data_IF_277157277493
#
_entry.id   IF_277157277493
#
_cell.length_a   1.000
_cell.length_b   1.000
_cell.length_c   1.000
_cell.angle_alpha   90.00
_cell.angle_beta   90.00
_cell.angle_gamma   90.00
#
_symmetry.space_group_name_H-M   'P 1'
#
loop_
_entity.id
_entity.type
_entity.pdbx_description
1 polymer ?
#
# COMPACT_ATOMS: atom_id res chain seq x y z
N UNK A 1 -3.42 -17.76 12.54
CA UNK A 1 -3.17 -16.51 12.55
C UNK A 1 -2.51 -15.82 11.50
N UNK A 2 -2.68 -15.30 10.26
CA UNK A 2 -2.09 -14.90 8.79
C UNK A 2 -1.98 -13.35 8.70
N UNK A 3 -0.72 -12.97 8.70
CA UNK A 3 -0.16 -11.54 8.26
C UNK A 3 -0.21 -11.41 7.15
N UNK A 4 -0.83 -10.27 6.08
CA UNK A 4 -0.80 -10.24 4.92
C UNK A 4 -0.40 -8.99 4.25
N UNK A 5 0.69 -9.06 2.83
CA UNK A 5 0.46 -7.98 2.19
C UNK A 5 0.35 -7.45 1.77
N UNK A 6 0.02 -5.99 1.23
CA UNK A 6 -0.81 -5.46 -0.29
C UNK A 6 0.05 -4.94 -0.76
N UNK A 7 0.33 -4.46 -2.00
CA UNK A 7 1.46 -3.77 -2.72
C UNK A 7 0.13 -2.92 -4.04
N UNK A 8 -0.35 -1.71 -3.58
CA UNK A 8 -1.17 -1.37 -4.82
C UNK A 8 -0.21 -0.69 -6.10
N UNK A 9 -0.97 -1.13 -7.22
CA UNK A 9 0.02 -0.90 -8.37
C UNK A 9 -1.14 -0.35 -9.38
N UNK A 10 -2.22 -0.74 -8.81
CA UNK A 10 -3.68 0.16 -9.92
C UNK A 10 -3.51 1.29 -10.55
N UNK A 11 -2.46 2.35 -10.04
CA UNK A 11 -2.76 3.94 -10.48
C UNK A 11 -1.93 3.61 -11.63
N UNK A 12 -2.59 4.49 -12.39
CA UNK A 12 -2.36 5.10 -13.97
C UNK A 12 -1.05 6.56 -14.22
N UNK A 13 -0.96 6.84 -12.73
CA UNK A 13 0.40 7.72 -13.04
C UNK A 13 0.01 9.45 -13.63
N UNK A 14 -1.69 9.62 -14.09
CA UNK A 14 -1.59 10.80 -15.19
C UNK A 14 -1.11 11.71 -14.46
N UNK A 15 0.21 12.25 -13.47
CA UNK A 15 0.32 13.18 -12.95
C UNK A 15 1.84 13.01 -13.47
N UNK A 16 2.56 11.92 -14.04
CA UNK A 16 3.73 11.80 -14.09
C UNK A 16 4.58 11.82 -15.53
N UNK A 17 3.40 12.22 -16.30
CA UNK A 17 3.78 12.68 -17.36
C UNK A 17 4.34 11.50 -18.71
N UNK A 18 4.74 10.40 -18.39
CA UNK A 18 4.91 9.57 -18.79
C UNK A 18 4.50 8.24 -19.62
N UNK A 19 5.08 7.53 -20.60
CA UNK A 19 4.50 6.56 -21.54
C UNK A 19 3.79 5.44 -21.06
N UNK A 20 3.89 5.25 -19.82
CA UNK A 20 3.81 4.44 -18.95
C UNK A 20 3.32 4.55 -17.32
N UNK A 21 2.64 3.80 -16.49
CA UNK A 21 2.46 4.03 -15.16
C UNK A 21 4.04 4.18 -14.42
N UNK A 22 4.20 4.81 -13.22
CA UNK A 22 5.58 5.34 -12.96
C UNK A 22 5.83 3.92 -12.45
N UNK A 23 5.04 2.98 -11.52
CA UNK A 23 5.76 1.86 -11.24
C UNK A 23 6.46 0.77 -12.06
N UNK A 24 6.24 0.96 -13.14
CA UNK A 24 6.84 0.05 -14.55
C UNK A 24 7.98 0.41 -14.96
N UNK A 25 8.55 1.94 -14.45
CA UNK A 25 9.41 3.35 -15.00
C UNK A 25 10.67 1.67 -14.00
N UNK A 26 11.87 1.80 -14.44
CA UNK A 26 13.14 1.69 -14.23
C UNK A 26 13.90 2.39 -13.14
N UNK A 27 14.32 2.57 -12.13
CA UNK A 27 14.88 2.43 -11.28
C UNK A 27 16.40 1.57 -11.51
N UNK A 28 17.42 2.33 -12.15
CA UNK A 28 18.66 1.15 -12.75
C UNK A 28 18.14 0.37 -13.58
N UNK A 29 18.20 -1.40 -13.22
CA UNK A 29 18.01 -1.69 -14.29
C UNK A 29 16.46 -2.60 -13.58
N UNK A 30 15.81 -2.35 -12.36
CA UNK A 30 14.40 -3.10 -12.38
C UNK A 30 13.36 -1.98 -12.11
N UNK A 31 12.05 -2.62 -12.68
CA UNK A 31 11.40 -1.67 -12.81
C UNK A 31 11.01 -1.05 -11.18
N UNK A 32 9.99 0.07 -10.69
CA UNK A 32 10.01 0.47 -9.47
C UNK A 32 9.29 -0.63 -8.49
N UNK A 33 8.26 -1.20 -9.31
CA UNK A 33 7.70 -2.16 -8.22
C UNK A 33 8.22 -3.61 -7.66
N UNK A 34 9.50 -3.47 -8.51
CA UNK A 34 10.12 -5.05 -8.12
C UNK A 34 10.68 -5.09 -6.49
N UNK A 35 11.27 -3.82 -6.47
CA UNK A 35 11.85 -2.83 -4.71
C UNK A 35 10.84 -3.46 -3.89
N UNK A 36 9.46 -3.08 -4.26
CA UNK A 36 8.12 -3.12 -2.77
C UNK A 36 8.13 -4.91 -3.47
N UNK A 37 8.27 -5.49 -4.35
CA UNK A 37 8.01 -6.91 -4.29
C UNK A 37 8.94 -7.51 -3.50
N UNK A 38 10.51 -7.35 -3.41
CA UNK A 38 11.34 -7.76 -2.92
C UNK A 38 11.53 -7.79 -1.34
N UNK A 39 11.10 -6.42 -1.18
CA UNK A 39 10.95 -6.28 0.61
C UNK A 39 10.16 -7.28 0.91
N UNK A 40 8.73 -6.96 0.86
CA UNK A 40 7.63 -8.38 1.10
C UNK A 40 8.18 -9.39 0.98
N UNK A 41 9.21 -10.20 -0.27
CA UNK A 41 9.19 -11.81 -0.05
C UNK A 41 10.41 -11.61 1.15
N UNK A 42 11.27 -10.43 1.79
CA UNK A 42 12.25 -10.69 2.56
C UNK A 42 11.76 -10.44 4.25
N UNK A 43 10.66 -9.98 3.92
CA UNK A 43 10.23 -9.71 5.46
C UNK A 43 9.47 -10.87 6.11
N UNK A 44 9.68 -10.99 7.16
CA UNK A 44 9.82 -12.23 8.20
C UNK A 44 8.03 -12.50 8.93
N UNK A 45 7.98 -10.80 9.06
CA UNK A 45 6.40 -11.19 10.09
C UNK A 45 5.01 -11.25 9.03
N UNK A 46 5.08 -11.51 7.78
CA UNK A 46 4.18 -11.70 6.94
C UNK A 46 4.27 -12.88 6.20
N UNK A 47 3.15 -13.43 6.28
CA UNK A 47 2.99 -14.96 5.50
C UNK A 47 2.53 -15.05 3.85
N UNK A 48 1.96 -13.59 3.20
CA UNK A 48 1.96 -13.88 2.05
C UNK A 48 1.81 -12.48 1.55
N UNK A 49 1.63 -11.87 0.17
CA UNK A 49 1.22 -10.82 0.33
C UNK A 49 0.60 -10.70 -1.62
N UNK A 50 -0.41 -9.60 -1.60
CA UNK A 50 -0.75 -9.39 -2.90
C UNK A 50 -0.78 -8.19 -3.57
N UNK A 51 -0.90 -8.35 -5.08
CA UNK A 51 -0.57 -6.83 -5.57
C UNK A 51 -1.71 -6.83 -6.42
N UNK A 52 -2.10 -5.15 -6.17
CA UNK A 52 -3.43 -4.77 -6.79
C UNK A 52 -2.96 -4.32 -7.85
N UNK A 53 -3.86 -4.50 -8.97
CA UNK A 53 -3.31 -4.02 -10.08
C UNK A 53 -4.35 -3.71 -11.10
N UNK A 54 -4.64 -2.46 -12.58
CA UNK A 54 -5.12 -2.33 -13.14
C UNK A 54 -6.13 -3.66 -13.93
N UNK A 55 -7.12 -3.72 -14.91
CA UNK A 55 -7.59 -3.96 -15.97
C UNK A 55 -6.54 -4.94 -16.58
N UNK A 56 -5.62 -4.16 -17.56
CA UNK A 56 -4.74 -4.32 -18.27
C UNK A 56 -3.88 -5.11 -17.99
N UNK A 57 -2.78 -4.81 -16.97
CA UNK A 57 -2.08 -5.50 -16.37
C UNK A 57 -2.80 -7.12 -15.51
N UNK A 58 -3.94 -7.07 -15.04
CA UNK A 58 -4.45 -7.94 -14.66
C UNK A 58 -5.30 -9.23 -16.09
N UNK A 59 -5.51 -8.34 -16.69
CA UNK A 59 -5.76 -9.54 -18.76
C UNK A 59 -4.28 -10.15 -18.80
N UNK A 60 -3.15 -9.41 -18.60
CA UNK A 60 -1.85 -9.34 -19.30
C UNK A 60 -1.42 -10.33 -18.45
N UNK A 61 -1.58 -10.61 -17.18
CA UNK A 61 -1.07 -11.22 -15.93
C UNK A 61 0.70 -11.21 -15.66
N UNK A 62 0.74 -10.22 -16.53
CA UNK A 62 2.82 -10.20 -17.10
C UNK A 62 3.65 -9.80 -15.58
N UNK A 63 2.93 -9.46 -14.30
CA UNK A 63 3.41 -9.07 -12.91
C UNK A 63 3.42 -10.68 -12.46
N UNK A 64 2.48 -11.39 -12.57
CA UNK A 64 2.60 -12.84 -12.41
C UNK A 64 3.19 -13.85 -12.84
N UNK A 65 3.59 -13.55 -14.30
CA UNK A 65 4.61 -14.58 -15.05
C UNK A 65 6.20 -14.12 -14.32
N UNK A 66 6.46 -12.83 -14.60
CA UNK A 66 7.54 -12.04 -14.27
C UNK A 66 8.49 -11.94 -12.88
N UNK A 67 7.36 -12.05 -11.62
CA UNK A 67 7.56 -11.67 -10.65
C UNK A 67 6.85 -13.21 -9.63
N UNK A 68 6.17 -13.60 -9.97
CA UNK A 68 5.41 -14.82 -9.30
C UNK A 68 4.91 -14.58 -8.20
N UNK A 69 3.92 -13.59 -8.77
CA UNK A 69 3.09 -12.77 -7.35
C UNK A 69 1.64 -13.27 -8.03
N UNK A 70 0.69 -12.96 -6.81
CA UNK A 70 -0.84 -12.85 -7.06
C UNK A 70 -1.33 -11.57 -7.19
N UNK A 71 -2.14 -11.75 -8.51
CA UNK A 71 -2.72 -10.48 -8.62
C UNK A 71 -4.06 -10.30 -8.11
N UNK A 72 -4.56 -9.19 -7.60
CA UNK A 72 -5.74 -9.12 -7.87
C UNK A 72 -6.55 -7.76 -8.27
N UNK A 73 -7.66 -7.63 -8.94
CA UNK A 73 -7.70 -6.78 -9.84
C UNK A 73 -8.62 -5.50 -9.19
N UNK A 74 -7.73 -3.95 -9.06
CA UNK A 74 -8.36 -3.04 -8.42
C UNK A 74 -9.73 -1.98 -9.19
N UNK A 75 -9.77 -1.15 -8.48
CA UNK A 75 -11.23 -0.35 -8.95
C UNK A 75 -10.95 0.85 -9.51
N UNK A 76 -11.90 1.94 -10.08
CA UNK A 76 -11.65 3.01 -10.49
C UNK A 76 -10.89 3.71 -9.67
N UNK A 77 -10.82 3.63 -8.38
CA UNK A 77 -10.16 4.25 -7.45
C UNK A 77 -9.66 3.56 -5.97
N UNK A 78 -8.55 4.62 -5.56
CA UNK A 78 -7.48 4.13 -4.73
C UNK A 78 -8.22 3.23 -4.06
N UNK A 79 -9.62 3.49 -3.34
CA UNK A 79 -10.37 3.41 -2.08
C UNK A 79 -11.03 1.75 -2.78
N UNK A 80 -11.00 1.81 -4.11
CA UNK A 80 -12.03 0.63 -4.41
C UNK A 80 -10.68 -0.11 -4.76
N UNK A 81 -9.96 -0.27 -4.83
CA UNK A 81 -8.95 -0.62 -5.16
C UNK A 81 -8.43 -1.35 -3.70
N UNK A 82 -8.03 -0.68 -2.45
CA UNK A 82 -7.96 -1.00 -1.39
C UNK A 82 -9.13 -2.42 -0.81
N UNK A 83 -10.30 -1.98 -1.20
CA UNK A 83 -11.56 -2.82 -0.69
C UNK A 83 -11.81 -3.68 -1.27
N UNK A 84 -11.21 -4.21 -2.62
CA UNK A 84 -11.13 -5.01 -3.06
C UNK A 84 -9.87 -6.37 -2.99
N UNK A 85 -8.88 -5.60 -2.30
CA UNK A 85 -7.51 -6.21 -1.71
C UNK A 85 -8.34 -6.99 -0.32
N UNK A 86 -9.37 -5.88 0.31
CA UNK A 86 -9.43 -6.53 1.61
C UNK A 86 -10.66 -7.44 1.20
N UNK A 87 -11.48 -7.49 0.29
CA UNK A 87 -12.58 -8.39 -0.12
C UNK A 87 -11.50 -9.81 -0.23
N UNK A 88 -10.68 -9.82 -1.39
CA UNK A 88 -10.11 -11.22 -1.59
C UNK A 88 -9.30 -11.66 -0.59
N UNK A 89 -8.64 -11.06 0.19
CA UNK A 89 -7.97 -11.21 1.48
C UNK A 89 -8.94 -11.94 2.82
N UNK A 90 -10.08 -11.01 2.90
CA UNK A 90 -11.06 -12.24 3.63
C UNK A 90 -11.82 -13.19 3.36
N UNK A 91 -12.05 -13.36 1.76
CA UNK A 91 -11.92 -14.83 1.36
C UNK A 91 -11.22 -15.85 1.43
N UNK A 92 -10.04 -15.54 0.91
CA UNK A 92 -8.83 -16.48 0.70
C UNK A 92 -7.76 -16.85 1.96
N UNK A 93 -7.63 -15.74 2.88
CA UNK A 93 -7.39 -15.82 4.10
C UNK A 93 -8.14 -15.32 5.50
N UNK A 94 -9.26 -16.24 5.64
CA UNK A 94 -10.04 -16.13 6.71
C UNK A 94 -9.83 -16.30 7.99
N UNK A 95 -8.18 -16.29 8.27
CA UNK A 95 -7.38 -16.14 9.74
C UNK A 95 -6.95 -14.93 9.87
N UNK A 96 -6.71 -14.21 8.76
CA UNK A 96 -6.38 -12.72 8.62
C UNK A 96 -6.51 -12.11 9.60
N UNK A 97 -5.29 -11.45 10.54
CA UNK A 97 -5.53 -10.94 11.85
C UNK A 97 -4.83 -9.41 11.44
N UNK A 98 -3.88 -9.37 10.24
CA UNK A 98 -2.97 -8.27 10.49
C UNK A 98 -2.53 -7.67 8.66
N UNK A 99 -2.76 -6.42 8.39
CA UNK A 99 -2.22 -6.60 7.11
C UNK A 99 -1.65 -5.10 7.20
N UNK A 100 -0.58 -5.49 5.86
CA UNK A 100 0.47 -4.01 5.57
C UNK A 100 0.20 -3.78 4.33
N UNK A 101 -0.28 -2.10 4.11
CA UNK A 101 -0.26 -1.99 2.27
C UNK A 101 1.00 -0.67 1.82
N UNK A 102 1.44 -1.19 0.85
CA UNK A 102 2.17 -0.32 0.46
C UNK A 102 2.12 0.44 -1.22
N UNK A 103 2.61 1.46 -1.38
CA UNK A 103 2.35 1.94 -2.59
C UNK A 103 3.23 1.55 -3.40
N UNK A 104 2.95 0.52 -4.79
CA UNK A 104 4.01 -0.05 -5.64
C UNK A 104 5.30 1.17 -6.22
N UNK A 105 4.93 2.50 -5.94
CA UNK A 105 5.49 3.84 -5.88
C UNK A 105 6.30 4.09 -4.83
N UNK A 106 6.47 3.64 -4.46
CA UNK A 106 7.18 3.63 -2.81
C UNK A 106 8.40 2.90 -3.02
N UNK A 107 9.35 2.90 -3.57
CA UNK A 107 10.31 1.53 -3.45
C UNK A 107 11.52 1.52 -2.38
N UNK A 108 10.98 2.33 -1.59
CA UNK A 108 12.17 2.42 -0.08
C UNK A 108 11.67 1.66 1.07
N UNK A 109 10.79 1.01 0.80
CA UNK A 109 10.24 0.10 1.78
C UNK A 109 11.29 -0.32 1.62
N UNK A 110 11.25 -1.34 2.82
CA UNK A 110 12.56 -2.34 3.69
C UNK A 110 11.68 -3.73 4.30
N UNK A 111 12.19 -4.38 4.12
CA UNK A 111 12.13 -5.68 5.24
C UNK A 111 11.67 -5.70 6.89
N UNK A 112 12.56 -4.99 7.10
CA UNK A 112 12.92 -4.61 8.49
C UNK A 112 11.41 -3.60 8.87
N UNK A 113 11.33 -2.65 7.75
CA UNK A 113 10.23 -1.74 8.55
C UNK A 113 8.69 -2.33 8.12
N UNK A 114 9.03 -3.37 7.00
CA UNK A 114 7.63 -4.13 7.30
C UNK A 114 7.96 -4.75 8.36
N UNK A 115 8.38 -5.67 9.32
CA UNK A 115 8.51 -6.67 10.25
C UNK A 115 8.21 -5.95 11.45
N UNK A 116 8.51 -4.67 11.47
CA UNK A 116 8.41 -3.57 12.38
C UNK A 116 6.89 -3.09 12.52
N UNK A 117 6.60 -2.85 11.67
CA UNK A 117 4.83 -2.23 11.72
C UNK A 117 4.15 -3.58 12.13
N UNK A 118 4.45 -4.42 11.59
CA UNK A 118 3.63 -6.07 11.94
C UNK A 118 3.70 -6.01 13.49
N UNK A 119 5.18 -5.55 13.99
CA UNK A 119 5.04 -6.39 15.45
C UNK A 119 4.31 -4.98 16.39
N UNK A 120 4.22 -3.79 16.04
CA UNK A 120 3.72 -3.07 16.61
C UNK A 120 2.06 -2.85 16.40
N UNK A 121 1.41 -3.96 15.42
CA UNK A 121 0.02 -4.32 15.40
C UNK A 121 -0.09 -5.03 16.40
N UNK A 122 0.99 -5.88 17.28
CA UNK A 122 0.46 -6.37 18.37
C UNK A 122 0.02 -5.69 19.80
N UNK A 123 0.40 -4.07 19.83
CA UNK A 123 -0.40 -2.93 20.76
C UNK A 123 -1.27 -2.20 20.34
N UNK A 124 -1.15 -2.01 18.85
CA UNK A 124 -1.91 -0.74 18.11
C UNK A 124 -2.67 -1.67 17.12
N UNK A 125 -3.78 -0.80 16.96
CA UNK A 125 -5.47 -1.62 15.70
C UNK A 125 -4.78 -0.60 14.53
N UNK A 126 -3.94 0.69 14.44
CA UNK A 126 -3.20 1.39 13.42
C UNK A 126 -1.48 1.45 13.25
N UNK A 127 -0.86 1.25 12.76
CA UNK A 127 0.57 1.97 12.21
C UNK A 127 0.53 2.52 10.99
N UNK A 128 1.17 3.82 11.08
CA UNK A 128 1.47 4.81 9.96
C UNK A 128 2.51 5.50 10.05
N UNK A 129 3.50 5.28 8.75
CA UNK A 129 4.65 6.48 8.72
C UNK A 129 4.25 8.02 8.27
N UNK A 130 4.77 8.77 9.84
CA UNK A 130 4.22 10.13 9.87
C UNK A 130 5.70 10.73 9.88
N UNK A 131 5.44 11.88 9.41
CA UNK A 131 6.65 12.89 9.87
C UNK A 131 6.35 13.99 9.74
N UNK A 132 7.03 14.79 11.05
CA UNK A 132 6.67 16.90 11.33
C UNK A 132 6.94 17.43 9.93
N UNK A 133 5.96 18.64 9.96
CA UNK A 133 5.95 19.33 8.68
C UNK A 133 7.07 20.16 9.58
N UNK A 134 8.00 20.54 8.38
CA UNK A 134 9.38 21.47 8.92
C UNK A 134 8.66 22.77 8.55
N UNK A 135 8.26 22.97 7.21
CA UNK A 135 7.95 24.00 6.32
C UNK A 135 7.05 24.94 6.87
N UNK A 136 6.43 26.15 6.36
CA UNK A 136 5.57 27.33 6.76
C UNK A 136 4.15 26.78 6.14
N UNK A 137 2.90 26.24 6.95
CA UNK A 137 1.97 26.23 6.09
C UNK A 137 1.29 27.05 5.61
N UNK A 138 0.65 27.61 4.70
CA UNK A 138 -0.07 28.42 4.20
C UNK A 138 -2.18 27.79 4.28
N UNK A 139 -3.09 28.22 4.27
CA UNK A 139 -4.25 28.10 4.38
C UNK A 139 -4.99 29.08 3.41
N UNK A 140 -6.13 28.54 2.46
CA UNK A 140 -6.81 28.61 1.51
C UNK A 140 -7.84 29.34 2.19
N UNK A 141 -8.16 28.66 3.28
CA UNK A 141 -9.27 29.04 4.62
C UNK A 141 -9.35 30.02 5.65
N UNK A 142 -8.51 29.49 6.32
CA UNK A 142 -7.69 30.22 7.49
C UNK A 142 -6.50 31.01 7.55
N UNK A 143 -6.23 32.34 8.60
CA UNK A 143 -5.17 33.38 8.38
C UNK A 143 -3.77 32.67 8.85
N UNK A 144 -4.09 31.47 9.51
CA UNK A 144 -2.96 30.87 10.46
C UNK A 144 -3.55 29.67 10.73
N UNK A 145 -2.59 29.14 10.17
CA UNK A 145 -1.89 27.29 10.19
C UNK A 145 -1.38 27.17 11.15
N UNK A 146 -0.82 26.94 12.04
CA UNK A 146 -0.27 26.62 13.07
C UNK A 146 0.16 24.77 12.70
N UNK A 147 1.57 24.78 12.46
CA UNK A 147 1.89 23.19 11.32
C UNK A 147 2.34 22.26 13.05
N UNK A 148 2.38 22.68 14.27
CA UNK A 148 2.44 21.81 14.93
C UNK A 148 0.96 20.98 15.17
N UNK A 149 0.05 21.52 14.76
CA UNK A 149 -1.54 20.73 14.66
C UNK A 149 -1.01 19.29 13.23
N UNK A 150 -0.47 19.50 12.51
CA UNK A 150 -0.61 18.58 11.22
C UNK A 150 1.11 18.21 11.45
N UNK A 151 1.30 16.73 10.58
CA UNK A 151 1.77 15.71 10.15
C UNK A 151 1.51 15.47 8.64
N UNK A 152 2.56 15.14 8.14
CA UNK A 152 2.34 14.50 6.63
C UNK A 152 2.63 12.59 6.98
N UNK A 153 1.41 12.13 6.31
CA UNK A 153 1.38 10.84 6.07
C UNK A 153 2.05 9.94 4.36
N UNK A 154 2.70 8.83 5.19
CA UNK A 154 3.32 8.55 3.73
C UNK A 154 2.90 6.55 3.68
N UNK A 155 2.96 5.51 3.35
CA UNK A 155 3.21 4.73 3.10
C UNK A 155 4.52 4.16 3.93
N UNK A 156 4.22 2.62 4.35
CA UNK A 156 3.59 2.13 4.44
C UNK A 156 2.11 1.99 5.49
N UNK A 157 0.84 1.59 5.53
CA UNK A 157 0.24 1.64 6.78
C UNK A 157 -0.15 0.33 7.13
N UNK A 158 -0.55 0.08 8.28
CA UNK A 158 -0.50 -1.24 8.67
C UNK A 158 -1.80 -1.52 9.51
N UNK A 159 -2.84 -2.43 9.59
CA UNK A 159 -3.96 -2.22 10.35
C UNK A 159 -4.37 -4.13 10.82
N UNK A 160 -4.77 -3.84 12.23
CA UNK A 160 -5.64 -5.06 12.78
C UNK A 160 -6.83 -5.47 11.30
N UNK A 161 -6.45 -6.40 10.83
CA UNK A 161 -7.48 -6.73 9.69
C UNK A 161 -8.83 -6.74 9.91
N UNK A 162 -8.87 -7.66 11.04
CA UNK A 162 -10.98 -7.85 11.29
C UNK A 162 -11.47 -6.40 11.86
N UNK A 163 -10.49 -5.58 12.25
CA UNK A 163 -11.04 -3.99 12.55
C UNK A 163 -11.63 -3.21 11.53
N UNK A 164 -10.06 -3.53 10.57
CA UNK A 164 -10.30 -2.55 9.28
C UNK A 164 -11.59 -2.84 8.15
N UNK A 165 -11.39 -4.24 8.16
CA UNK A 165 -12.62 -4.77 7.22
C UNK A 165 -14.04 -4.54 7.75
N UNK A 166 -14.49 -4.88 8.92
CA UNK A 166 -15.90 -4.05 9.67
C UNK A 166 -15.95 -2.86 9.27
N UNK A 167 -15.10 -1.80 9.30
CA UNK A 167 -15.23 -0.22 9.99
C UNK A 167 -14.62 0.52 8.11
N UNK A 168 -14.05 0.05 7.23
CA UNK A 168 -13.76 0.29 6.21
C UNK A 168 -14.74 0.93 5.25
N UNK A 169 -15.06 1.89 5.09
CA UNK A 169 -16.31 2.36 3.96
C UNK A 169 -15.41 2.68 2.75
N UNK A 170 -15.32 2.67 1.02
CA UNK A 170 -14.58 2.82 0.33
C UNK A 170 -15.07 4.45 -0.36
N UNK A 171 -16.42 5.14 -0.24
CA UNK A 171 -16.74 6.34 -0.29
C UNK A 171 -16.33 7.10 0.68
N UNK A 172 -16.23 6.35 1.92
CA UNK A 172 -15.05 7.66 2.50
C UNK A 172 -14.12 8.51 2.28
N UNK A 173 -13.77 9.92 2.20
CA UNK A 173 -12.98 10.15 1.15
C UNK A 173 -12.16 11.48 1.62
#
# INVERSE_FOLDING_TARGET
MSSIGIILAGGIGSRFGADKPKQYCKIFDKEMIWYSINAFRQAKNIDDFIVVVDANEMQSGRLAKDYGVTLVQGGNTRNESFKNALDYINKTFPDCEKIIENNAACPMITPELIDEFMDLLDEYDYVNTAYKITDALGSYKDRIANREDFYLIQAPDAYRFPLLYKHFDKDSG
#
